data_IF_586842852230
#
_entry.id   IF_586842852230
#
_cell.length_a   1.000
_cell.length_b   1.000
_cell.length_c   1.000
_cell.angle_alpha   90.00
_cell.angle_beta   90.00
_cell.angle_gamma   90.00
#
_symmetry.space_group_name_H-M   'P 1'
#
loop_
_entity.id
_entity.type
_entity.pdbx_description
1 polymer ?
#
# COMPACT_ATOMS: atom_id res chain seq x y z
N UNK A 1 35.12 5.83 9.52
CA UNK A 1 34.15 6.67 9.01
C UNK A 1 32.63 5.56 9.31
N UNK A 2 31.82 6.09 10.11
CA UNK A 2 30.93 5.67 11.03
C UNK A 2 29.56 5.42 9.94
N UNK A 3 28.96 4.30 9.38
CA UNK A 3 28.47 4.27 8.16
C UNK A 3 27.24 4.25 9.10
N UNK A 4 26.27 5.60 8.89
CA UNK A 4 24.84 5.38 9.11
C UNK A 4 23.92 4.72 8.96
N UNK A 5 23.48 3.99 9.86
CA UNK A 5 22.46 3.08 9.37
C UNK A 5 21.41 3.95 9.16
N UNK A 6 20.91 3.37 7.65
CA UNK A 6 19.28 4.26 7.20
C UNK A 6 18.27 3.26 7.51
N UNK A 7 17.23 3.56 8.13
CA UNK A 7 16.28 2.75 8.46
C UNK A 7 15.54 2.16 6.97
N UNK A 8 14.97 0.60 7.32
CA UNK A 8 14.18 0.18 6.11
C UNK A 8 13.58 0.80 5.95
N UNK A 9 13.25 1.08 4.59
CA UNK A 9 11.92 1.60 3.79
C UNK A 9 10.84 0.99 4.00
N UNK A 10 9.48 1.87 3.96
CA UNK A 10 8.74 0.92 4.32
C UNK A 10 8.25 0.36 3.43
N UNK A 11 7.53 -0.84 4.14
CA UNK A 11 6.95 -1.33 2.49
C UNK A 11 5.40 -1.10 2.13
N UNK A 12 5.22 -1.52 0.82
CA UNK A 12 3.78 -0.96 0.24
C UNK A 12 2.81 -1.22 0.73
N UNK A 13 2.32 -2.64 1.16
CA UNK A 13 1.64 -2.19 2.15
C UNK A 13 1.18 -1.46 3.52
N UNK A 14 2.49 -1.63 4.70
CA UNK A 14 2.89 -0.22 5.73
C UNK A 14 2.60 1.06 5.10
N UNK A 15 2.69 1.49 3.96
CA UNK A 15 2.31 2.96 3.29
C UNK A 15 0.87 3.12 2.68
N UNK A 16 0.43 2.15 2.50
CA UNK A 16 -0.82 2.00 2.13
C UNK A 16 -1.96 2.09 3.44
N UNK A 17 -1.55 1.11 4.40
CA UNK A 17 -2.09 1.07 5.36
C UNK A 17 -2.46 2.43 6.42
N UNK A 18 -1.26 3.17 6.28
CA UNK A 18 -1.18 4.34 7.19
C UNK A 18 -1.34 5.18 6.53
N UNK A 19 -1.70 5.50 5.25
CA UNK A 19 -2.13 6.48 3.88
C UNK A 19 -3.88 6.19 4.50
N UNK A 20 -4.53 4.83 4.23
CA UNK A 20 -5.75 4.88 4.66
C UNK A 20 -5.94 5.20 6.18
N UNK A 21 -5.43 4.74 7.01
CA UNK A 21 -5.75 5.46 8.55
C UNK A 21 -5.36 6.90 8.31
N UNK A 22 -4.98 7.77 7.97
CA UNK A 22 -4.97 9.28 8.03
C UNK A 22 -6.46 9.35 7.17
N UNK A 23 -6.90 9.35 6.00
CA UNK A 23 -8.10 9.51 5.11
C UNK A 23 -9.01 9.25 6.00
N UNK A 24 -9.18 8.23 6.92
CA UNK A 24 -10.31 7.36 7.50
C UNK A 24 -10.54 8.40 8.72
N UNK A 25 -9.32 8.79 9.56
CA UNK A 25 -9.36 9.98 10.57
C UNK A 25 -9.77 11.72 10.10
N UNK A 26 -9.35 12.02 8.32
CA UNK A 26 -10.18 12.94 8.08
C UNK A 26 -11.30 12.94 7.78
N UNK A 27 -11.87 12.07 7.31
CA UNK A 27 -13.00 11.17 7.25
C UNK A 27 -14.29 11.66 8.12
N UNK A 28 -13.92 11.25 9.35
CA UNK A 28 -14.50 10.96 10.62
C UNK A 28 -14.64 12.31 11.19
N UNK A 29 -14.00 13.36 10.77
CA UNK A 29 -14.13 15.13 10.91
C UNK A 29 -15.16 16.05 10.11
N UNK A 30 -15.42 15.28 9.16
CA UNK A 30 -16.24 15.54 7.76
C UNK A 30 -17.49 15.74 7.95
N UNK A 31 -18.67 16.56 7.96
CA UNK A 31 -19.82 16.52 7.30
C UNK A 31 -20.18 15.95 6.06
N UNK A 32 -21.12 14.78 5.94
CA UNK A 32 -21.26 14.11 4.55
C UNK A 32 -21.53 15.68 3.54
N UNK A 33 -20.83 15.28 2.22
CA UNK A 33 -20.82 16.31 1.18
C UNK A 33 -19.21 15.89 0.49
N UNK A 34 -18.76 16.80 -0.44
CA UNK A 34 -18.02 16.41 -1.38
C UNK A 34 -16.61 15.92 -1.66
N UNK A 35 -16.07 16.83 -0.23
CA UNK A 35 -14.99 16.73 0.73
C UNK A 35 -14.71 15.15 1.38
N UNK A 36 -15.86 14.78 1.79
CA UNK A 36 -15.79 13.38 2.40
C UNK A 36 -16.37 12.45 1.51
N UNK A 37 -17.11 12.79 0.73
CA UNK A 37 -17.14 11.61 -1.19
C UNK A 37 -15.62 11.49 -1.41
N UNK A 38 -14.97 12.49 -1.98
CA UNK A 38 -13.64 12.23 -2.38
C UNK A 38 -12.67 11.92 -1.52
N UNK A 39 -12.72 11.59 -0.19
CA UNK A 39 -11.28 10.69 0.83
C UNK A 39 -12.00 9.55 0.87
N UNK A 40 -13.33 9.01 1.12
CA UNK A 40 -13.90 7.99 0.92
C UNK A 40 -13.86 7.14 -0.51
N UNK A 41 -13.97 7.87 -1.62
CA UNK A 41 -13.34 7.37 -3.35
C UNK A 41 -11.98 7.00 -2.42
N UNK A 42 -10.80 8.12 -2.43
CA UNK A 42 -9.59 7.82 -2.14
C UNK A 42 -9.42 6.33 -1.52
N UNK A 43 -10.18 6.29 -0.10
CA UNK A 43 -9.85 5.62 0.73
C UNK A 43 -10.04 3.90 -0.07
N UNK A 44 -11.16 3.84 -0.92
CA UNK A 44 -11.56 2.72 -1.77
C UNK A 44 -10.39 2.06 -2.86
N UNK A 45 -10.16 3.09 -3.48
CA UNK A 45 -8.80 3.03 -4.23
C UNK A 45 -7.65 2.86 -3.57
N UNK A 46 -7.73 2.40 -1.78
CA UNK A 46 -6.34 2.25 -1.56
C UNK A 46 -6.52 0.92 -0.85
N UNK A 47 -7.75 0.13 -0.96
CA UNK A 47 -8.36 -1.26 -1.06
C UNK A 47 -8.13 -1.74 -1.81
N UNK A 48 -8.64 -1.06 -3.27
CA UNK A 48 -8.19 -1.70 -4.42
C UNK A 48 -6.86 -2.09 -4.74
N UNK A 49 -5.78 -1.28 -4.24
CA UNK A 49 -4.27 -1.06 -4.57
C UNK A 49 -3.56 -2.65 -3.44
N UNK A 50 -3.64 -2.64 -2.50
CA UNK A 50 -3.93 -3.39 -1.90
C UNK A 50 -4.34 -4.59 -1.61
N UNK A 51 -5.34 -5.11 -2.70
CA UNK A 51 -5.52 -6.32 -3.15
C UNK A 51 -5.01 -6.52 -4.43
N UNK A 52 -4.93 -5.83 -5.04
CA UNK A 52 -4.27 -5.93 -6.15
C UNK A 52 -2.68 -6.53 -5.89
N UNK A 53 -2.06 -5.83 -4.85
CA UNK A 53 -0.64 -6.28 -4.10
C UNK A 53 -0.54 -7.40 -3.49
N UNK A 54 -1.40 -8.18 -3.09
CA UNK A 54 -2.05 -9.38 -2.71
C UNK A 54 -2.20 -10.33 -3.72
N UNK A 55 -2.52 -9.98 -5.11
CA UNK A 55 -2.18 -10.99 -5.74
C UNK A 55 -1.34 -11.29 -6.50
N UNK A 56 -0.95 -10.07 -6.71
CA UNK A 56 0.72 -10.28 -7.31
C UNK A 56 1.93 -10.23 -6.50
N UNK A 57 1.95 -10.59 -5.09
CA UNK A 57 2.37 -11.33 -4.13
C UNK A 57 1.96 -12.92 -3.97
N UNK A 58 0.77 -13.20 -4.28
CA UNK A 58 0.76 -14.51 -4.06
C UNK A 58 1.46 -15.27 -4.88
N UNK A 59 1.94 -16.44 -3.73
CA UNK A 59 2.80 -17.65 -4.28
C UNK A 59 2.67 -18.43 -5.99
N UNK A 60 1.22 -18.27 -5.87
CA UNK A 60 1.01 -19.27 -7.06
C UNK A 60 0.63 -18.41 -8.46
N UNK A 61 0.91 -17.11 -8.36
CA UNK A 61 0.77 -16.36 -9.18
C UNK A 61 2.16 -15.99 -9.74
N UNK A 62 3.36 -16.03 -8.93
CA UNK A 62 4.87 -15.41 -9.40
C UNK A 62 4.98 -17.06 -9.87
N UNK A 63 5.74 -16.33 -10.95
CA UNK A 63 7.01 -17.73 -12.03
C UNK A 63 8.00 -17.91 -10.83
N UNK A 64 8.10 -19.28 -11.21
CA UNK A 64 9.15 -20.17 -10.45
C UNK A 64 10.16 -19.44 -9.75
N UNK A 65 10.81 -19.69 -8.94
CA UNK A 65 12.30 -18.45 -8.04
C UNK A 65 13.05 -19.23 -9.07
N UNK A 66 13.18 -20.65 -9.57
CA UNK A 66 14.37 -21.32 -9.80
C UNK A 66 14.44 -20.58 -11.57
N UNK A 67 13.37 -19.72 -12.31
CA UNK A 67 13.43 -19.31 -13.40
C UNK A 67 13.84 -17.59 -13.03
N UNK A 68 13.81 -17.27 -12.48
CA UNK A 68 13.93 -15.55 -11.62
C UNK A 68 15.37 -15.41 -11.62
N UNK A 69 15.97 -16.43 -11.34
CA UNK A 69 17.50 -16.76 -10.67
C UNK A 69 18.34 -16.83 -11.89
N UNK A 70 18.08 -17.57 -13.21
CA UNK A 70 19.12 -17.92 -14.40
C UNK A 70 18.98 -16.35 -15.25
N UNK A 71 17.98 -15.39 -15.12
CA UNK A 71 17.46 -14.18 -15.59
C UNK A 71 18.53 -12.78 -14.94
N UNK A 72 18.72 -12.96 -13.80
CA UNK A 72 20.34 -12.23 -13.74
C UNK A 72 21.70 -12.73 -14.02
#
# INVERSE_FOLDING_TARGET
MQRRRRPEPHTFEENIAAEKAKLEAEAAKLKPGPQLDRLLKKIGQLDTAAHINEWLTSPGLQPPQAVRNLAK
#
